data_IF_904958113016
#
_entry.id   IF_904958113016
#
_cell.length_a   1.000
_cell.length_b   1.000
_cell.length_c   1.000
_cell.angle_alpha   90.00
_cell.angle_beta   90.00
_cell.angle_gamma   90.00
#
_symmetry.space_group_name_H-M   'P 1'
#
loop_
_entity.id
_entity.type
_entity.pdbx_description
1 polymer ?
#
# COMPACT_ATOMS: atom_id res chain seq x y z
N UNK A 1 -47.98 -8.36 -2.61
CA UNK A 1 -46.52 -7.90 -1.94
C UNK A 1 -47.41 -6.81 -0.81
N UNK A 2 -46.44 -7.14 0.27
CA UNK A 2 -46.86 -6.32 1.48
C UNK A 2 -46.51 -4.97 1.35
N UNK A 3 -46.46 -4.28 2.52
CA UNK A 3 -45.99 -2.38 2.42
C UNK A 3 -44.94 -2.42 2.54
N UNK A 4 -44.00 -3.45 3.58
CA UNK A 4 -42.40 -3.25 3.72
C UNK A 4 -42.12 -3.75 2.72
N UNK A 5 -42.52 -4.57 1.81
CA UNK A 5 -41.48 -5.09 0.29
C UNK A 5 -41.65 -4.02 -0.54
N UNK A 6 -42.81 -3.61 -0.69
CA UNK A 6 -42.62 -2.05 -1.77
C UNK A 6 -41.34 -0.77 -1.22
N UNK A 7 -41.60 -0.89 0.03
CA UNK A 7 -40.43 -0.01 0.71
C UNK A 7 -39.10 -0.47 0.46
N UNK A 8 -38.74 -1.51 0.74
CA UNK A 8 -37.71 -2.29 0.67
C UNK A 8 -36.82 -2.07 -0.65
N UNK A 9 -38.00 -2.46 -1.82
CA UNK A 9 -37.84 -2.48 -2.90
C UNK A 9 -37.27 -1.02 -3.38
N UNK A 10 -38.20 0.03 -2.95
CA UNK A 10 -37.65 1.46 -3.29
C UNK A 10 -36.08 1.89 -2.89
N UNK A 11 -36.32 1.23 -1.68
CA UNK A 11 -34.84 1.71 -0.94
C UNK A 11 -33.68 1.01 -1.69
N UNK A 12 -33.79 -0.38 -2.45
CA UNK A 12 -33.04 -0.94 -3.31
C UNK A 12 -32.44 -0.23 -4.32
N UNK A 13 -33.66 -0.11 -4.85
CA UNK A 13 -33.69 0.89 -6.20
C UNK A 13 -32.79 2.71 -6.22
N UNK A 14 -33.04 3.19 -5.66
CA UNK A 14 -32.30 3.90 -4.98
C UNK A 14 -31.22 4.11 -4.90
N UNK A 15 -30.40 3.10 -4.04
CA UNK A 15 -29.45 2.98 -3.17
C UNK A 15 -28.66 2.21 -4.79
N UNK A 16 -28.84 1.55 -5.62
CA UNK A 16 -28.47 1.18 -6.78
C UNK A 16 -28.06 2.54 -7.45
N UNK A 17 -28.47 3.40 -8.23
CA UNK A 17 -28.78 4.71 -8.80
C UNK A 17 -27.99 5.69 -8.19
N UNK A 18 -27.46 5.23 -7.06
CA UNK A 18 -26.65 6.08 -5.90
C UNK A 18 -24.79 5.63 -5.99
N UNK A 19 -25.06 3.73 -6.24
CA UNK A 19 -23.91 3.17 -6.03
C UNK A 19 -22.66 3.35 -7.28
N UNK A 20 -22.95 3.56 -8.81
CA UNK A 20 -22.24 3.67 -9.74
C UNK A 20 -21.34 5.86 -9.43
N UNK A 21 -22.22 6.21 -9.52
CA UNK A 21 -22.07 7.55 -9.19
C UNK A 21 -20.92 7.93 -7.76
N UNK A 22 -21.23 7.32 -7.05
CA UNK A 22 -20.25 6.43 -5.81
C UNK A 22 -19.05 6.30 -6.28
N UNK A 23 -19.19 5.02 -6.93
CA UNK A 23 -17.85 4.38 -7.28
C UNK A 23 -17.13 5.13 -8.02
N UNK A 24 -17.79 5.95 -9.00
CA UNK A 24 -16.79 7.03 -10.14
C UNK A 24 -16.44 7.96 -9.31
N UNK A 25 -17.28 8.46 -8.15
CA UNK A 25 -16.45 9.32 -7.36
C UNK A 25 -15.05 9.03 -6.51
N UNK A 26 -15.13 7.62 -6.15
CA UNK A 26 -13.71 6.82 -5.40
C UNK A 26 -12.78 6.85 -5.94
N UNK A 27 -13.14 6.20 -7.78
CA UNK A 27 -11.87 6.17 -8.67
C UNK A 27 -11.79 7.39 -9.12
N UNK A 28 -12.07 8.48 -9.18
CA UNK A 28 -11.38 9.97 -9.39
C UNK A 28 -10.54 10.19 -8.46
N UNK A 29 -11.05 9.76 -7.31
CA UNK A 29 -10.04 10.27 -6.23
C UNK A 29 -10.81 11.16 -5.25
N UNK A 30 -12.17 11.53 -5.13
CA UNK A 30 -13.47 12.31 -4.24
C UNK A 30 -13.30 11.97 -2.82
N UNK A 31 -13.23 12.84 -2.00
CA UNK A 31 -13.53 12.58 -0.97
C UNK A 31 -15.36 12.13 -0.80
N UNK A 32 -15.83 10.97 -0.79
CA UNK A 32 -17.37 10.95 -0.63
C UNK A 32 -17.82 11.27 1.28
N UNK A 33 -18.23 12.38 0.95
CA UNK A 33 -19.39 12.67 1.90
C UNK A 33 -20.62 11.66 1.91
N UNK A 34 -20.81 11.01 3.05
CA UNK A 34 -21.67 9.69 3.29
C UNK A 34 -22.76 10.18 2.28
N UNK A 35 -23.66 9.53 1.24
CA UNK A 35 -24.68 9.83 0.71
C UNK A 35 -25.53 10.55 1.00
N UNK A 36 -25.98 10.47 2.39
CA UNK A 36 -26.92 11.70 2.71
C UNK A 36 -28.29 10.80 3.17
N UNK A 37 -28.23 9.76 2.24
CA UNK A 37 -29.55 9.07 2.50
C UNK A 37 -29.41 8.07 3.65
N UNK A 38 -28.68 7.94 4.14
CA UNK A 38 -28.89 6.76 5.20
C UNK A 38 -28.86 5.14 4.36
N UNK A 39 -29.27 5.20 3.06
CA UNK A 39 -29.69 3.95 2.41
C UNK A 39 -28.47 2.94 2.24
N UNK A 40 -28.16 1.54 2.73
CA UNK A 40 -27.45 0.59 2.24
C UNK A 40 -28.02 -0.55 1.04
N UNK A 41 -27.09 -1.54 0.58
CA UNK A 41 -27.42 -2.45 -0.06
C UNK A 41 -27.22 -3.61 0.48
N UNK A 42 -27.68 -4.83 0.46
CA UNK A 42 -26.86 -6.15 0.81
C UNK A 42 -25.96 -6.35 0.26
N UNK A 43 -25.17 -6.87 1.17
CA UNK A 43 -23.38 -7.60 0.89
C UNK A 43 -23.41 -8.54 1.00
N UNK A 44 -23.10 -9.71 0.01
CA UNK A 44 -22.73 -11.00 -0.83
C UNK A 44 -24.20 -11.58 -1.27
N UNK A 45 -25.09 -10.33 -1.38
CA UNK A 45 -26.37 -10.64 -2.30
C UNK A 45 -26.30 -10.07 -3.58
N UNK A 46 -25.60 -10.83 -5.10
CA UNK A 46 -25.57 -10.04 -6.13
C UNK A 46 -27.00 -10.12 -6.70
N UNK A 47 -27.69 -10.46 -6.38
CA UNK A 47 -29.23 -10.21 -7.42
C UNK A 47 -29.26 -8.81 -6.36
N UNK A 48 -29.40 -8.36 -5.50
CA UNK A 48 -29.73 -6.94 -5.11
C UNK A 48 -29.43 -5.84 -5.70
N UNK A 49 -28.71 -5.80 -6.93
CA UNK A 49 -27.75 -5.23 -7.80
C UNK A 49 -28.52 -5.24 -9.00
N UNK A 50 -29.06 -4.44 -9.41
CA UNK A 50 -29.63 -4.01 -10.95
C UNK A 50 -28.45 -4.37 -12.23
N UNK A 51 -29.02 -5.32 -13.09
CA UNK A 51 -28.03 -5.70 -14.06
C UNK A 51 -26.96 -4.62 -14.89
N UNK A 52 -28.21 -3.46 -14.93
CA UNK A 52 -27.62 -2.12 -15.43
C UNK A 52 -26.87 -1.56 -14.45
N UNK A 53 -26.44 -1.75 -13.67
CA UNK A 53 -25.68 -1.32 -12.32
C UNK A 53 -24.21 -2.21 -12.45
N UNK A 54 -24.43 -3.75 -12.23
CA UNK A 54 -23.52 -4.50 -12.14
C UNK A 54 -22.64 -4.21 -13.95
N UNK A 55 -23.48 -3.98 -15.12
CA UNK A 55 -22.79 -3.87 -16.42
C UNK A 55 -22.10 -2.62 -16.37
N UNK A 56 -22.82 -1.59 -15.61
CA UNK A 56 -21.65 -0.37 -15.56
C UNK A 56 -20.25 0.10 -14.72
N UNK A 57 -20.35 -1.24 -13.07
CA UNK A 57 -19.65 -0.82 -12.50
C UNK A 57 -17.95 -2.05 -13.07
N UNK A 58 -18.72 -3.29 -14.06
CA UNK A 58 -18.00 -3.83 -14.63
C UNK A 58 -16.70 -3.26 -15.64
N UNK A 59 -17.78 -2.71 -16.82
CA UNK A 59 -17.03 -1.52 -17.20
C UNK A 59 -16.21 -0.52 -17.10
N UNK A 60 -16.32 -0.06 -15.80
CA UNK A 60 -16.13 1.26 -15.20
C UNK A 60 -14.69 0.77 -14.14
N UNK A 61 -14.84 -0.40 -13.09
CA UNK A 61 -13.88 -0.69 -12.64
C UNK A 61 -12.30 -0.76 -12.95
N UNK A 62 -12.41 -1.49 -14.41
CA UNK A 62 -11.06 -1.66 -14.67
C UNK A 62 -10.35 0.13 -15.42
N UNK A 63 -11.51 1.01 -15.83
CA UNK A 63 -11.13 2.55 -16.49
C UNK A 63 -10.37 2.65 -15.15
N UNK A 64 -11.18 3.18 -14.05
CA UNK A 64 -11.13 3.85 -12.75
C UNK A 64 -9.65 3.59 -12.30
N UNK A 65 -9.35 2.34 -11.92
CA UNK A 65 -8.34 1.72 -11.23
C UNK A 65 -7.34 2.00 -12.55
N UNK A 66 -7.17 1.59 -13.77
CA UNK A 66 -6.28 2.05 -14.74
C UNK A 66 -6.02 3.73 -14.47
N UNK A 67 -6.90 4.77 -14.41
CA UNK A 67 -6.60 5.97 -14.19
C UNK A 67 -6.36 6.55 -12.99
N UNK A 68 -6.08 5.68 -11.35
CA UNK A 68 -5.59 5.43 -10.76
C UNK A 68 -4.00 5.40 -10.90
N UNK A 69 -3.58 4.27 -11.41
CA UNK A 69 -2.14 4.02 -11.72
C UNK A 69 -1.71 5.08 -12.01
N UNK A 70 -2.39 5.32 -13.33
CA UNK A 70 -2.03 6.93 -14.23
C UNK A 70 -1.44 8.19 -13.49
N UNK A 71 -2.55 8.67 -12.27
CA UNK A 71 -2.65 9.26 -11.71
C UNK A 71 -1.67 9.46 -10.44
N UNK A 72 -1.16 8.07 -10.00
CA UNK A 72 0.47 7.16 -9.09
C UNK A 72 1.57 7.99 -10.18
N UNK A 73 1.69 8.04 -10.95
CA UNK A 73 2.93 8.38 -11.87
C UNK A 73 2.90 7.17 -13.06
N UNK A 74 1.80 6.77 -13.40
CA UNK A 74 1.99 6.05 -14.69
C UNK A 74 2.19 6.71 -15.96
N UNK A 75 1.78 8.18 -16.13
CA UNK A 75 2.57 8.69 -17.46
C UNK A 75 4.36 8.51 -17.51
N UNK A 76 4.93 8.85 -16.05
CA UNK A 76 6.12 8.58 -16.23
C UNK A 76 7.12 7.17 -16.75
N UNK A 77 7.57 7.30 -17.42
CA UNK A 77 8.61 5.92 -18.34
C UNK A 77 9.30 5.88 -16.69
N UNK A 78 9.02 4.88 -16.36
CA UNK A 78 9.93 3.72 -15.43
C UNK A 78 10.71 2.66 -15.89
N UNK A 79 12.12 2.54 -15.29
CA UNK A 79 13.14 1.62 -16.20
C UNK A 79 12.20 0.23 -15.20
N UNK A 80 12.45 -1.00 -15.66
CA UNK A 80 11.83 -2.19 -15.22
C UNK A 80 12.34 -3.32 -15.63
N UNK A 81 12.21 -4.60 -15.61
CA UNK A 81 12.81 -5.60 -15.68
C UNK A 81 11.53 -6.40 -16.37
N UNK A 82 11.52 -6.70 -18.05
CA UNK A 82 10.47 -7.34 -18.75
C UNK A 82 11.44 -8.57 -19.22
N UNK A 83 11.21 -9.65 -18.86
CA UNK A 83 11.42 -11.37 -19.87
C UNK A 83 13.37 -11.07 -19.48
N UNK A 84 13.80 -10.81 -18.67
CA UNK A 84 14.92 -10.81 -18.03
C UNK A 84 16.12 -9.03 -18.55
N UNK A 85 15.28 -8.80 -19.16
CA UNK A 85 15.62 -7.36 -19.69
C UNK A 85 15.60 -6.51 -19.37
N UNK A 86 16.39 -5.14 -19.07
CA UNK A 86 15.68 -3.81 -18.72
C UNK A 86 15.15 -2.74 -19.72
N UNK A 87 13.70 -2.12 -19.76
CA UNK A 87 12.90 -1.91 -20.29
C UNK A 87 12.85 -0.26 -20.21
N UNK A 88 12.04 0.69 -20.63
CA UNK A 88 11.46 1.85 -20.35
C UNK A 88 10.36 1.77 -20.53
N UNK A 89 9.10 1.89 -19.43
CA UNK A 89 8.01 1.52 -20.16
C UNK A 89 7.03 2.98 -19.56
N UNK A 90 5.89 3.25 -20.40
CA UNK A 90 4.67 3.77 -19.58
C UNK A 90 3.74 3.51 -19.41
N UNK A 91 2.67 3.30 -18.26
CA UNK A 91 1.60 2.43 -18.33
C UNK A 91 0.46 3.14 -19.22
N UNK A 92 0.57 4.72 -19.30
CA UNK A 92 -0.18 5.47 -20.20
C UNK A 92 0.05 4.98 -21.50
N UNK A 93 0.75 4.19 -22.08
CA UNK A 93 0.95 3.92 -23.44
C UNK A 93 0.49 2.48 -23.51
N UNK A 94 -0.60 2.29 -24.83
CA UNK A 94 -1.66 1.55 -24.93
C UNK A 94 -0.56 -0.17 -25.33
N UNK A 95 0.26 0.05 -26.25
CA UNK A 95 0.92 -0.62 -26.24
C UNK A 95 1.58 -1.68 -24.77
N UNK A 96 2.20 -1.09 -23.57
CA UNK A 96 2.49 -2.20 -22.75
C UNK A 96 1.30 -2.30 -21.78
N UNK A 97 0.07 -1.70 -22.31
CA UNK A 97 -0.77 -2.31 -21.16
C UNK A 97 -0.61 -4.07 -21.44
N UNK A 98 -0.64 -4.26 -22.58
CA UNK A 98 -0.74 -5.93 -23.16
C UNK A 98 0.16 -6.26 -21.77
N UNK A 99 1.35 -5.88 -21.70
CA UNK A 99 2.15 -6.61 -20.59
C UNK A 99 1.86 -6.46 -19.05
N UNK A 100 0.63 -5.87 -19.33
CA UNK A 100 0.00 -5.28 -17.84
C UNK A 100 -1.82 -5.77 -17.42
N UNK A 101 -1.72 -7.11 -17.79
CA UNK A 101 -3.25 -7.38 -18.21
C UNK A 101 -3.89 -7.42 -16.27
N UNK A 102 -4.27 -6.25 -15.97
CA UNK A 102 -5.36 -6.81 -14.96
C UNK A 102 -6.34 -7.29 -14.72
N UNK A 103 -6.61 -8.40 -14.46
CA UNK A 103 -8.10 -9.49 -14.51
C UNK A 103 -8.87 -8.89 -13.22
N UNK A 104 -10.12 -9.12 -13.41
CA UNK A 104 -11.04 -8.26 -11.90
C UNK A 104 -12.29 -9.77 -12.02
N UNK A 105 -12.66 -10.02 -10.64
CA UNK A 105 -13.49 -10.84 -10.48
C UNK A 105 -14.86 -9.64 -10.15
N UNK A 106 -15.95 -10.97 -9.08
CA UNK A 106 -17.16 -10.36 -8.59
C UNK A 106 -16.56 -9.19 -7.31
N UNK A 107 -15.28 -9.50 -6.77
CA UNK A 107 -15.38 -9.18 -5.81
C UNK A 107 -14.37 -7.77 -5.69
N UNK A 108 -14.25 -7.16 -7.10
CA UNK A 108 -14.14 -5.98 -7.21
C UNK A 108 -15.10 -5.09 -6.67
N UNK A 109 -16.45 -5.67 -7.63
CA UNK A 109 -17.46 -5.13 -7.40
C UNK A 109 -18.19 -5.27 -5.82
N UNK A 110 -17.96 -6.63 -4.99
CA UNK A 110 -17.88 -6.54 -3.61
C UNK A 110 -17.32 -5.72 -2.69
N UNK A 111 -16.08 -5.23 -3.40
CA UNK A 111 -15.06 -4.31 -2.22
C UNK A 111 -15.97 -3.03 -2.94
N UNK A 112 -16.24 -2.58 -4.22
CA UNK A 112 -17.29 -1.36 -4.22
C UNK A 112 -18.82 -1.29 -3.02
N UNK A 113 -19.07 -1.96 -2.95
CA UNK A 113 -20.52 -2.43 -2.18
C UNK A 113 -19.95 -2.20 -0.59
N UNK A 114 -19.09 -2.99 -0.24
CA UNK A 114 -18.67 -2.72 1.15
C UNK A 114 -18.50 -1.28 1.90
N UNK A 115 -17.49 -0.77 0.74
CA UNK A 115 -17.26 0.87 1.09
C UNK A 115 -18.65 1.83 0.63
N UNK A 116 -19.20 1.24 -0.01
CA UNK A 116 -20.91 2.11 -0.48
C UNK A 116 -21.08 1.85 0.88
N UNK A 117 -21.60 0.51 1.34
CA UNK A 117 -22.34 0.87 2.56
C UNK A 117 -21.13 1.10 3.87
N UNK A 118 -20.57 1.30 3.86
CA UNK A 118 -19.74 1.77 5.19
C UNK A 118 -19.71 3.09 5.12
N UNK A 119 -19.87 4.16 3.96
CA UNK A 119 -19.67 5.24 3.86
C UNK A 119 -21.15 6.01 3.92
N UNK A 120 -22.39 5.28 3.82
CA UNK A 120 -23.70 5.09 3.97
C UNK A 120 -24.06 4.82 5.57
N UNK A 121 -23.63 4.13 6.31
CA UNK A 121 -23.56 3.58 7.68
C UNK A 121 -22.18 3.56 8.49
N UNK A 122 -22.96 4.10 9.48
CA UNK A 122 -21.64 4.51 10.78
C UNK A 122 -21.63 2.65 10.92
N UNK A 123 -22.12 2.19 11.15
CA UNK A 123 -22.81 0.80 11.41
C UNK A 123 -23.41 -0.19 10.33
N UNK A 124 -22.62 -0.90 9.57
CA UNK A 124 -22.83 -2.18 8.77
C UNK A 124 -23.36 -3.07 10.28
N UNK A 125 -24.56 -3.88 9.84
CA UNK A 125 -25.16 -4.87 10.71
C UNK A 125 -24.10 -6.16 10.63
N UNK A 126 -22.96 -6.54 11.55
CA UNK A 126 -22.31 -7.40 11.86
C UNK A 126 -22.68 -9.34 11.17
N UNK A 127 -23.70 -9.63 11.17
CA UNK A 127 -24.33 -10.43 10.32
C UNK A 127 -24.19 -10.53 8.81
N UNK A 128 -24.90 -9.41 8.85
CA UNK A 128 -25.00 -8.81 6.89
C UNK A 128 -23.34 -9.19 6.50
N UNK A 129 -22.48 -8.54 7.14
CA UNK A 129 -21.19 -8.47 7.08
C UNK A 129 -20.68 -9.78 7.37
N UNK A 130 -20.44 -10.63 8.33
CA UNK A 130 -20.17 -12.15 8.35
C UNK A 130 -20.56 -13.01 6.84
N UNK A 131 -22.15 -12.56 6.85
CA UNK A 131 -22.11 -13.65 5.17
C UNK A 131 -21.42 -12.92 4.16
N UNK A 132 -21.24 -11.79 3.89
CA UNK A 132 -20.19 -10.99 2.28
C UNK A 132 -18.82 -11.95 3.00
N UNK A 133 -18.02 -11.99 4.69
CA UNK A 133 -17.12 -12.03 4.77
C UNK A 133 -17.04 -13.90 4.68
N UNK A 134 -17.95 -14.78 4.66
CA UNK A 134 -18.09 -16.24 4.42
C UNK A 134 -17.00 -16.52 3.58
N UNK A 135 -16.06 -17.28 3.70
CA UNK A 135 -15.21 -17.99 3.54
C UNK A 135 -15.62 -18.83 1.96
N UNK A 136 -15.39 -17.95 0.63
CA UNK A 136 -15.54 -18.42 -0.72
C UNK A 136 -14.40 -18.62 -0.83
N UNK A 137 -14.04 -19.78 -0.60
CA UNK A 137 -12.72 -20.75 -1.47
C UNK A 137 -11.94 -19.54 -2.45
N UNK A 138 -11.18 -19.17 -1.63
CA UNK A 138 -9.97 -17.97 -2.56
C UNK A 138 -10.05 -18.30 -3.76
N UNK A 139 -10.33 -18.45 -5.00
CA UNK A 139 -9.52 -18.11 -6.09
C UNK A 139 -8.59 -16.81 -6.59
N UNK A 140 -6.64 -17.60 -6.79
CA UNK A 140 -6.07 -16.81 -6.92
C UNK A 140 -6.13 -15.10 -6.50
N UNK A 141 -5.92 -14.33 -5.67
CA UNK A 141 -6.07 -13.32 -5.76
C UNK A 141 -5.79 -12.29 -7.16
N UNK A 142 -6.94 -11.71 -7.67
CA UNK A 142 -6.62 -11.35 -9.25
C UNK A 142 -5.83 -9.55 -8.64
N UNK A 143 -4.76 -9.84 -9.68
CA UNK A 143 -4.39 -8.00 -9.57
C UNK A 143 -5.49 -6.94 -9.40
N UNK A 144 -5.98 -6.74 -10.63
CA UNK A 144 -7.21 -6.07 -10.28
C UNK A 144 -7.90 -5.81 -9.29
N UNK A 145 -8.81 -7.06 -8.73
CA UNK A 145 -9.34 -7.32 -7.20
C UNK A 145 -8.56 -6.32 -6.05
N UNK A 146 -7.24 -6.78 -6.39
CA UNK A 146 -6.86 -6.20 -4.90
C UNK A 146 -5.91 -4.93 -5.13
N UNK A 147 -6.16 -4.13 -6.45
CA UNK A 147 -6.04 -2.83 -6.67
C UNK A 147 -7.55 -1.81 -6.31
N UNK A 148 -8.19 -2.42 -6.74
CA UNK A 148 -9.65 -2.15 -6.38
C UNK A 148 -9.96 -2.02 -4.92
N UNK A 149 -9.82 -3.50 -4.28
CA UNK A 149 -9.72 -2.93 -2.84
C UNK A 149 -8.88 -2.68 -2.05
N UNK A 150 -7.82 -2.27 -2.68
CA UNK A 150 -6.78 -1.24 -1.92
C UNK A 150 -7.22 0.32 -2.09
N UNK A 151 -7.33 0.52 -3.48
CA UNK A 151 -8.09 2.11 -3.87
C UNK A 151 -9.23 2.07 -3.09
N UNK A 152 -10.33 1.75 -2.87
CA UNK A 152 -11.66 1.91 -1.91
C UNK A 152 -11.13 2.15 -0.74
N UNK A 153 -10.62 0.67 -0.19
CA UNK A 153 -10.02 0.58 1.28
C UNK A 153 -9.37 1.78 2.08
N UNK A 154 -7.98 2.03 1.29
CA UNK A 154 -7.74 3.46 1.35
C UNK A 154 -8.65 4.62 1.50
N UNK A 155 -9.80 5.00 0.54
CA UNK A 155 -10.22 6.24 1.40
C UNK A 155 -11.07 5.90 2.64
N UNK A 156 -12.06 4.18 2.27
CA UNK A 156 -12.37 4.13 3.83
C UNK A 156 -12.02 4.32 5.01
N UNK A 157 -11.03 4.07 4.51
CA UNK A 157 -10.06 3.36 6.19
C UNK A 157 -9.74 4.82 7.15
N UNK A 158 -9.87 6.16 5.96
CA UNK A 158 -9.19 7.30 6.55
C UNK A 158 -10.68 7.87 7.40
N UNK A 159 -11.42 7.51 7.39
CA UNK A 159 -13.14 7.90 8.40
C UNK A 159 -12.43 7.16 9.38
N UNK A 160 -12.81 7.97 10.40
CA UNK A 160 -13.41 7.66 12.02
C UNK A 160 -14.67 7.13 12.19
N UNK A 161 -14.67 5.90 13.37
CA UNK A 161 -15.68 5.74 13.50
C UNK A 161 -15.95 3.84 12.37
N UNK A 162 -15.85 3.50 11.85
CA UNK A 162 -15.56 2.69 11.19
C UNK A 162 -16.24 1.42 11.78
N UNK A 163 -17.20 0.22 11.14
CA UNK A 163 -17.29 -0.97 12.02
C UNK A 163 -16.05 -1.25 11.68
N UNK A 164 -15.70 -2.38 13.00
CA UNK A 164 -13.94 -3.18 13.02
C UNK A 164 -14.28 -3.95 12.53
N UNK A 165 -14.87 -4.93 11.73
CA UNK A 165 -14.87 -5.84 10.49
C UNK A 165 -14.55 -5.22 9.03
N UNK A 166 -15.82 -4.25 8.55
CA UNK A 166 -15.38 -3.53 7.77
C UNK A 166 -13.71 -3.32 7.04
N UNK A 167 -12.76 -2.73 8.83
CA UNK A 167 -11.87 -2.46 8.86
C UNK A 167 -10.87 -3.52 8.58
N UNK A 168 -11.42 -4.69 9.50
CA UNK A 168 -10.26 -5.59 9.29
C UNK A 168 -10.62 -6.19 7.52
N UNK A 169 -11.51 -6.29 6.51
CA UNK A 169 -11.93 -6.17 5.36
C UNK A 169 -10.48 -5.33 4.76
N UNK A 170 -10.49 -4.60 4.88
CA UNK A 170 -9.68 -3.62 4.02
C UNK A 170 -8.52 -3.64 4.53
N UNK A 171 -8.08 -3.96 5.70
CA UNK A 171 -6.98 -4.20 6.09
C UNK A 171 -6.44 -5.41 6.04
N UNK A 172 -7.23 -6.90 4.81
CA UNK A 172 -6.55 -7.96 5.19
C UNK A 172 -6.16 -8.06 2.92
N UNK A 173 -6.11 -6.54 2.82
CA UNK A 173 -5.66 -6.49 1.32
C UNK A 173 -3.53 -6.38 1.55
N UNK A 174 -3.30 -7.08 0.86
CA UNK A 174 -2.02 -7.30 0.78
C UNK A 174 -1.25 -6.21 0.61
N UNK A 175 -1.74 -5.25 -0.15
CA UNK A 175 -1.31 -3.57 -1.03
C UNK A 175 -1.35 -2.93 0.70
N UNK A 176 -2.47 -2.86 0.93
CA UNK A 176 -2.74 -1.95 1.85
C UNK A 176 -2.22 -2.28 3.71
N UNK A 177 -2.20 -3.49 3.76
CA UNK A 177 -1.06 -3.69 4.75
C UNK A 177 0.05 -3.30 4.56
N UNK A 178 0.52 -3.47 3.45
CA UNK A 178 1.84 -2.82 3.29
C UNK A 178 2.04 -1.31 2.68
N UNK A 179 1.35 -0.37 2.58
CA UNK A 179 1.23 0.95 2.45
C UNK A 179 1.08 1.36 4.03
N UNK A 180 0.27 0.21 4.96
CA UNK A 180 -0.32 1.01 6.12
C UNK A 180 1.09 0.32 7.25
N UNK A 181 1.94 -0.38 7.14
CA UNK A 181 3.19 -0.83 7.66
C UNK A 181 2.62 -1.51 8.38
N UNK A 182 1.52 -2.88 8.34
CA UNK A 182 0.97 -3.47 9.64
C UNK A 182 0.83 -4.95 9.21
N UNK A 183 0.88 -6.31 10.33
CA UNK A 183 0.21 -7.44 9.92
C UNK A 183 1.71 -8.69 10.39
N UNK A 184 1.54 -9.44 10.80
CA UNK A 184 2.72 -10.70 10.88
C UNK A 184 3.45 -10.72 10.06
N UNK A 185 4.52 -11.08 10.49
CA UNK A 185 5.40 -11.71 9.64
C UNK A 185 5.12 -12.49 8.14
N UNK A 186 4.65 -13.62 8.75
CA UNK A 186 4.37 -14.68 7.55
C UNK A 186 3.34 -13.99 6.68
N UNK A 187 2.16 -13.14 7.49
CA UNK A 187 1.42 -12.53 6.55
C UNK A 187 1.79 -11.21 5.52
N UNK A 188 3.39 -10.96 6.23
CA UNK A 188 3.60 -9.87 5.24
C UNK A 188 4.79 -10.49 4.03
N UNK A 189 5.51 -11.92 4.47
CA UNK A 189 5.79 -12.69 3.51
C UNK A 189 5.42 -12.86 2.76
N UNK A 190 4.19 -13.84 2.77
CA UNK A 190 3.24 -14.09 1.50
C UNK A 190 3.11 -12.54 1.03
N UNK A 191 2.08 -11.21 1.44
CA UNK A 191 1.82 -10.44 1.02
C UNK A 191 3.09 -9.67 -0.58
N UNK A 192 4.45 -9.53 0.09
CA UNK A 192 5.89 -9.18 -0.32
C UNK A 192 5.98 -10.32 -1.66
N UNK A 193 6.05 -11.66 -1.35
CA UNK A 193 6.33 -12.27 -2.61
C UNK A 193 5.29 -12.65 -3.50
N UNK A 194 4.28 -12.69 -3.34
CA UNK A 194 3.06 -12.08 -4.06
C UNK A 194 3.00 -11.05 -4.83
N UNK A 195 3.38 -9.97 -4.60
CA UNK A 195 3.38 -8.69 -4.91
C UNK A 195 4.69 -8.58 -5.80
N UNK A 196 6.06 -9.49 -5.43
CA UNK A 196 7.38 -9.14 -6.26
C UNK A 196 7.37 -10.36 -7.48
N UNK A 197 6.49 -11.40 -7.23
CA UNK A 197 6.25 -12.00 -8.21
C UNK A 197 5.57 -12.78 -8.63
N UNK A 198 4.07 -12.42 -8.09
CA UNK A 198 2.91 -12.35 -9.26
C UNK A 198 2.30 -11.24 -10.08
N UNK A 199 0.79 -10.98 -10.38
CA UNK A 199 0.28 -10.27 -11.22
C UNK A 199 0.66 -8.86 -10.95
N UNK A 200 0.95 -8.75 -9.64
CA UNK A 200 1.15 -7.05 -9.60
C UNK A 200 2.61 -7.20 -10.12
N UNK A 201 3.83 -7.85 -10.32
CA UNK A 201 5.05 -7.24 -10.32
C UNK A 201 5.26 -6.38 -11.42
N UNK A 202 4.62 -6.68 -12.36
CA UNK A 202 4.76 -5.49 -13.59
C UNK A 202 4.48 -4.34 -13.40
N UNK A 203 3.65 -3.84 -12.31
CA UNK A 203 3.26 -2.39 -12.22
C UNK A 203 4.22 -2.07 -10.66
N UNK A 204 4.85 -2.49 -10.50
CA UNK A 204 5.74 -2.38 -9.05
C UNK A 204 6.51 -0.78 -9.44
N UNK A 205 7.33 -0.56 -11.04
CA UNK A 205 7.98 0.59 -10.84
C UNK A 205 7.34 1.74 -10.43
N UNK A 206 6.15 1.47 -10.60
CA UNK A 206 4.68 2.95 -10.30
C UNK A 206 4.31 2.72 -9.20
N UNK A 207 3.85 1.47 -8.38
CA UNK A 207 3.33 1.22 -7.25
C UNK A 207 4.60 1.52 -6.16
N UNK A 208 6.09 1.31 -6.64
CA UNK A 208 7.27 1.44 -5.45
C UNK A 208 6.84 3.37 -5.19
N UNK A 209 6.69 4.21 -6.31
CA UNK A 209 6.88 5.55 -5.42
C UNK A 209 5.76 5.78 -4.95
N UNK A 210 4.24 5.15 -5.16
CA UNK A 210 2.91 5.21 -4.29
C UNK A 210 3.25 4.97 -2.57
N UNK A 211 3.97 3.88 -2.60
CA UNK A 211 4.40 2.89 -1.50
C UNK A 211 5.03 4.04 -0.81
N UNK A 212 6.23 4.42 -1.09
CA UNK A 212 7.15 5.30 -0.80
C UNK A 212 6.39 6.80 -0.32
N UNK A 213 5.92 7.21 -0.50
CA UNK A 213 4.66 8.51 -0.45
C UNK A 213 4.02 7.79 0.86
N UNK A 214 3.14 6.70 1.16
CA UNK A 214 2.65 5.99 1.82
C UNK A 214 3.18 5.83 3.29
N UNK A 215 4.55 4.82 3.21
CA UNK A 215 4.92 5.01 4.15
C UNK A 215 5.54 6.42 4.54
N UNK A 216 5.72 7.26 3.96
CA UNK A 216 6.58 8.60 4.52
C UNK A 216 5.35 8.78 5.37
N UNK A 217 3.73 9.09 5.05
CA UNK A 217 2.62 9.63 5.74
C UNK A 217 2.68 8.32 6.94
N UNK A 218 3.23 7.32 6.93
CA UNK A 218 2.94 6.38 8.18
C UNK A 218 4.03 7.26 9.07
N UNK A 219 4.93 7.16 8.64
CA UNK A 219 6.37 7.43 9.37
C UNK A 219 6.23 9.10 10.16
N UNK A 220 5.04 10.22 9.28
CA UNK A 220 4.84 11.60 9.86
C UNK A 220 4.20 11.25 10.78
N UNK A 221 3.24 10.58 10.79
CA UNK A 221 2.07 10.23 12.34
C UNK A 221 2.67 9.45 13.05
N UNK A 222 3.81 8.96 12.97
CA UNK A 222 4.51 7.86 13.99
C UNK A 222 4.74 8.71 15.35
N UNK A 223 4.91 10.42 15.60
CA UNK A 223 5.36 10.99 16.57
C UNK A 223 3.97 11.93 17.24
N UNK A 224 2.77 11.02 16.78
CA UNK A 224 1.31 11.14 18.22
C UNK A 224 1.22 11.12 19.35
N UNK A 225 1.89 9.50 19.44
CA UNK A 225 2.09 8.55 20.72
C UNK A 225 3.41 7.69 20.78
N UNK A 226 3.36 7.78 22.18
CA UNK A 226 4.47 6.52 22.37
C UNK A 226 4.20 4.90 21.59
N UNK A 227 3.12 4.50 21.76
CA UNK A 227 2.12 3.28 21.40
C UNK A 227 2.34 3.47 19.85
N UNK A 228 1.63 4.45 18.74
CA UNK A 228 2.05 4.68 17.64
C UNK A 228 3.36 4.85 16.93
N UNK A 229 4.50 5.30 17.57
CA UNK A 229 5.98 5.45 17.78
C UNK A 229 6.33 4.03 17.21
N UNK A 230 6.31 3.38 18.22
CA UNK A 230 6.95 2.03 18.69
C UNK A 230 6.04 1.00 17.52
N UNK A 231 4.44 1.16 17.24
CA UNK A 231 4.05 0.57 16.15
C UNK A 231 4.42 0.47 14.56
N UNK A 232 4.67 1.77 14.30
CA UNK A 232 5.22 2.17 12.83
C UNK A 232 6.54 1.63 13.31
N UNK A 233 7.50 2.00 13.78
CA UNK A 233 8.95 1.67 13.71
C UNK A 233 9.00 0.24 13.83
N UNK A 234 8.48 -0.94 14.70
CA UNK A 234 8.44 -2.09 14.25
C UNK A 234 7.77 -2.60 13.50
N UNK A 235 6.48 -2.37 12.79
CA UNK A 235 6.25 -2.58 11.28
C UNK A 235 7.30 -2.40 10.27
N UNK A 236 7.85 -1.34 10.47
CA UNK A 236 8.69 -0.45 9.16
C UNK A 236 10.02 -1.08 9.58
N UNK A 237 10.72 -1.83 10.24
CA UNK A 237 11.82 -3.06 9.95
C UNK A 237 11.29 -4.31 9.76
N UNK A 238 10.47 -4.42 9.90
CA UNK A 238 9.58 -6.11 9.53
C UNK A 238 9.76 -6.07 8.25
N UNK A 239 8.42 -4.72 7.86
CA UNK A 239 8.18 -4.55 6.24
C UNK A 239 9.18 -4.97 5.40
N UNK A 240 10.00 -4.09 5.51
CA UNK A 240 11.32 -3.57 4.81
C UNK A 240 12.47 -4.98 4.77
N UNK A 241 12.62 -5.40 6.30
CA UNK A 241 13.46 -6.79 6.14
C UNK A 241 13.19 -7.97 5.39
N UNK A 242 11.64 -8.02 5.55
CA UNK A 242 10.83 -8.94 4.42
C UNK A 242 10.77 -7.98 3.13
N UNK A 243 10.70 -7.10 2.70
CA UNK A 243 10.37 -6.25 1.00
C UNK A 243 12.27 -7.57 0.72
N UNK A 244 13.45 -6.67 1.63
CA UNK A 244 14.42 -6.74 1.06
C UNK A 244 14.94 -8.41 1.00
N UNK A 245 14.27 -9.41 1.94
CA UNK A 245 15.06 -10.75 1.74
C UNK A 245 14.21 -11.61 0.85
N UNK A 246 12.78 -11.20 0.40
CA UNK A 246 11.66 -11.63 -0.41
C UNK A 246 12.55 -11.44 -1.97
N UNK A 247 13.10 -9.91 -2.19
CA UNK A 247 13.57 -9.17 -3.31
C UNK A 247 15.05 -9.89 -3.62
N UNK A 248 15.69 -10.20 -2.74
CA UNK A 248 16.94 -10.96 -3.25
C UNK A 248 16.44 -12.58 -3.33
N UNK A 249 15.83 -12.99 -2.61
CA UNK A 249 15.84 -14.45 -3.08
C UNK A 249 15.05 -14.80 -4.46
N UNK A 250 13.96 -13.83 -4.48
CA UNK A 250 13.06 -14.05 -6.03
C UNK A 250 14.42 -13.54 -6.96
N UNK A 251 15.70 -12.85 -7.12
CA UNK A 251 16.34 -12.06 -8.08
C UNK A 251 15.63 -11.13 -8.70
N UNK A 252 14.88 -10.51 -7.85
CA UNK A 252 13.81 -9.46 -7.98
C UNK A 252 14.78 -7.49 -7.16
N UNK A 253 15.85 -8.02 -7.28
CA UNK A 253 16.73 -6.80 -6.51
C UNK A 253 16.09 -5.18 -7.01
N UNK A 254 16.40 -4.86 -7.86
CA UNK A 254 15.76 -3.94 -8.46
C UNK A 254 14.50 -3.36 -7.99
N UNK A 255 13.74 -4.01 -7.12
CA UNK A 255 12.63 -4.05 -6.27
C UNK A 255 13.14 -2.99 -5.20
N UNK A 256 14.19 -3.25 -4.89
CA UNK A 256 14.96 -2.52 -3.98
C UNK A 256 14.70 -1.09 -4.08
N UNK A 257 14.49 -0.57 -4.96
CA UNK A 257 14.52 0.83 -5.18
C UNK A 257 13.33 1.46 -5.00
N UNK A 258 12.14 1.19 -4.19
CA UNK A 258 10.73 1.77 -3.69
C UNK A 258 11.40 1.71 -2.24
N UNK A 259 12.63 1.27 -1.44
CA UNK A 259 12.75 1.58 -0.50
C UNK A 259 13.93 2.37 -0.43
N UNK A 260 14.85 2.44 -1.61
CA UNK A 260 15.72 3.70 -2.00
C UNK A 260 14.82 5.14 -2.11
N UNK A 261 14.11 5.10 -2.62
CA UNK A 261 13.24 6.58 -3.28
C UNK A 261 12.82 6.78 -1.56
N UNK A 262 11.97 5.99 -0.49
CA UNK A 262 11.81 6.47 0.73
C UNK A 262 12.85 6.72 1.74
N UNK A 263 14.33 6.28 1.92
CA UNK A 263 15.29 6.47 2.98
C UNK A 263 15.86 7.99 1.93
N UNK A 264 16.02 8.31 0.48
CA UNK A 264 15.91 9.56 -0.20
C UNK A 264 15.00 10.79 0.01
N UNK A 265 13.73 10.44 0.16
CA UNK A 265 12.98 11.46 0.46
C UNK A 265 13.31 11.63 2.01
N UNK A 266 12.90 10.37 2.70
CA UNK A 266 13.13 10.55 3.96
C UNK A 266 14.34 12.24 4.46
N UNK A 267 15.81 11.70 4.14
CA UNK A 267 16.83 12.22 4.30
C UNK A 267 16.98 13.25 3.13
N UNK A 268 15.72 14.00 2.00
CA UNK A 268 16.33 14.61 1.32
C UNK A 268 16.94 16.15 1.92
N UNK A 269 16.00 16.63 2.97
CA UNK A 269 16.70 17.70 4.04
C UNK A 269 17.80 17.64 4.13
N UNK A 270 18.92 18.34 4.08
CA UNK A 270 19.92 17.96 4.82
C UNK A 270 19.95 18.77 6.46
N UNK A 271 19.21 18.84 6.85
CA UNK A 271 18.70 18.92 8.49
C UNK A 271 17.49 17.98 8.92
N UNK A 272 17.07 16.92 8.23
CA UNK A 272 16.28 15.96 8.32
C UNK A 272 16.48 15.09 9.68
N UNK A 273 17.75 14.95 9.75
CA UNK A 273 18.26 14.40 11.33
C UNK A 273 17.44 15.27 12.50
N UNK A 274 17.92 16.68 12.70
CA UNK A 274 17.93 17.60 13.74
C UNK A 274 16.42 17.52 13.75
N UNK A 275 15.82 17.33 12.31
CA UNK A 275 14.24 17.80 12.46
C UNK A 275 13.55 16.17 13.53
N UNK A 276 14.24 14.94 12.97
CA UNK A 276 13.75 14.00 13.50
C UNK A 276 14.06 13.74 15.09
N UNK A 277 14.97 14.34 15.05
CA UNK A 277 15.60 14.09 16.60
C UNK A 277 14.98 15.21 17.81
N UNK A 278 14.40 16.31 16.68
CA UNK A 278 13.20 17.23 18.05
C UNK A 278 11.70 16.62 17.94
N UNK A 279 11.63 16.08 16.78
CA UNK A 279 10.19 15.03 17.41
C UNK A 279 10.28 13.65 18.00
N UNK A 280 11.34 13.31 18.39
CA UNK A 280 11.51 12.05 19.35
C UNK A 280 11.98 12.67 20.61
N UNK A 281 12.57 14.11 20.60
CA UNK A 281 12.86 14.59 21.88
C UNK A 281 11.81 15.26 22.51
N UNK A 282 10.54 15.42 21.90
CA UNK A 282 9.12 16.17 22.34
C UNK A 282 8.45 15.38 22.55
N UNK A 283 8.40 13.72 22.01
CA UNK A 283 7.64 12.59 21.97
C UNK A 283 7.73 12.22 23.44
N UNK A 284 9.34 11.84 23.53
CA UNK A 284 10.37 11.32 24.95
C UNK A 284 10.32 12.25 25.93
N UNK A 285 9.81 13.53 26.07
CA UNK A 285 9.65 14.41 27.08
C UNK A 285 8.88 13.84 28.66
N UNK A 286 9.86 13.90 29.71
CA UNK A 286 9.03 13.23 30.67
C UNK A 286 9.39 11.89 31.06
N UNK A 287 9.63 11.04 30.54
CA UNK A 287 9.64 9.74 30.09
C UNK A 287 10.76 9.17 30.75
N UNK A 288 10.78 7.86 31.51
CA UNK A 288 12.01 7.66 32.04
C UNK A 288 12.69 7.06 31.27
N UNK A 289 14.85 7.22 31.85
CA UNK A 289 15.63 6.96 30.63
C UNK A 289 15.79 5.26 29.87
N UNK A 290 15.41 4.13 30.83
CA UNK A 290 14.99 2.80 30.39
C UNK A 290 13.89 3.06 28.93
N UNK A 291 12.99 3.47 29.13
CA UNK A 291 11.81 3.78 28.18
C UNK A 291 12.48 4.64 27.12
N UNK A 292 13.18 5.92 27.25
CA UNK A 292 13.83 6.48 25.75
C UNK A 292 14.62 5.80 25.08
N UNK A 293 15.82 4.91 25.85
CA UNK A 293 16.61 4.09 25.25
C UNK A 293 15.85 3.25 24.55
N UNK A 294 15.13 2.56 24.91
CA UNK A 294 14.02 1.20 24.08
C UNK A 294 14.01 1.61 22.70
N UNK A 295 13.09 3.26 22.82
CA UNK A 295 12.40 3.76 22.15
C UNK A 295 13.85 4.15 20.37
N UNK A 296 14.69 4.64 21.22
CA UNK A 296 16.22 5.13 20.55
C UNK A 296 16.65 3.80 19.64
N UNK A 297 16.73 2.58 20.53
CA UNK A 297 17.42 1.39 19.79
C UNK A 297 16.17 0.40 18.74
N UNK A 298 15.03 1.01 19.06
CA UNK A 298 13.79 0.19 17.97
C UNK A 298 13.98 1.23 16.60
N UNK A 299 14.44 2.67 16.76
CA UNK A 299 14.34 3.41 15.61
C UNK A 299 15.50 3.20 15.16
N UNK A 300 16.45 3.10 15.42
CA UNK A 300 17.93 2.78 14.91
C UNK A 300 17.50 1.17 14.28
N UNK A 301 17.44 0.39 14.57
CA UNK A 301 17.08 -0.81 13.85
C UNK A 301 16.03 -0.62 12.74
N UNK A 302 14.97 0.17 12.90
CA UNK A 302 14.36 0.32 11.67
C UNK A 302 15.03 1.17 10.72
N UNK A 303 16.13 1.88 10.96
CA UNK A 303 17.26 2.84 9.99
C UNK A 303 18.24 1.94 9.47
N UNK A 304 18.80 0.81 10.15
CA UNK A 304 19.78 -0.40 9.43
C UNK A 304 19.24 -1.05 8.21
N UNK A 305 18.03 -1.04 8.25
CA UNK A 305 17.15 -1.68 6.77
C UNK A 305 18.15 -0.55 5.51
N UNK A 306 18.15 0.35 6.03
CA UNK A 306 19.13 0.84 4.80
C UNK A 306 20.47 0.40 4.59
N UNK A 307 20.97 0.25 5.48
CA UNK A 307 22.74 -0.68 5.51
C UNK A 307 22.98 -1.90 5.38
N UNK A 308 21.34 -2.51 5.63
CA UNK A 308 21.42 -3.65 5.23
C UNK A 308 21.02 -3.59 3.29
N UNK A 309 20.92 -2.91 2.77
CA UNK A 309 20.43 -2.31 1.16
C UNK A 309 21.85 -1.88 1.03
N UNK A 310 22.41 -1.02 1.04
CA UNK A 310 23.71 -0.70 1.35
C UNK A 310 24.72 -1.68 1.06
N UNK A 311 24.80 -2.75 2.01
CA UNK A 311 25.75 -3.70 1.83
C UNK A 311 25.28 -4.82 0.69
N UNK A 312 23.96 -4.65 0.22
CA UNK A 312 23.62 -5.41 -1.06
C UNK A 312 24.35 -4.83 -2.31
N UNK A 313 23.98 -3.27 -2.48
CA UNK A 313 24.81 -2.43 -3.23
C UNK A 313 26.31 -2.46 -3.13
N UNK A 314 26.96 -2.91 -2.00
CA UNK A 314 28.16 -3.21 -2.60
C UNK A 314 28.88 -4.62 -2.42
N UNK A 315 27.97 -5.65 -2.30
CA UNK A 315 28.21 -6.80 -2.88
C UNK A 315 28.35 -6.99 -4.29
N UNK A 316 27.06 -6.77 -4.70
CA UNK A 316 27.27 -6.28 -6.20
C UNK A 316 28.12 -5.66 -7.02
N UNK A 317 28.53 -4.13 -6.62
CA UNK A 317 29.85 -3.33 -7.12
C UNK A 317 30.80 -4.54 -6.73
N UNK A 318 31.11 -4.95 -6.01
CA UNK A 318 32.47 -5.87 -6.24
C UNK A 318 32.44 -7.10 -6.98
N UNK A 319 31.30 -7.53 -7.77
CA UNK A 319 31.43 -8.27 -9.04
C UNK A 319 31.92 -7.95 -10.26
N UNK A 320 32.09 -8.00 -11.11
CA UNK A 320 31.74 -8.17 -12.54
C UNK A 320 30.98 -7.21 -13.22
N UNK A 321 30.95 -6.31 -13.86
CA UNK A 321 29.52 -5.93 -14.94
C UNK A 321 28.78 -6.85 -15.45
N UNK A 322 29.30 -7.76 -16.10
CA UNK A 322 29.40 -8.90 -17.11
C UNK A 322 28.18 -9.80 -16.11
N UNK A 323 28.69 -9.56 -14.76
CA UNK A 323 28.19 -10.97 -14.08
C UNK A 323 26.90 -10.37 -13.78
N UNK A 324 26.38 -9.18 -13.64
CA UNK A 324 25.38 -8.55 -12.91
C UNK A 324 24.27 -9.38 -13.57
N UNK A 325 23.04 -9.68 -13.27
CA UNK A 325 21.88 -9.87 -13.72
C UNK A 325 21.27 -8.37 -14.45
N UNK A 326 20.02 -8.15 -15.70
CA UNK A 326 19.98 -7.09 -15.72
C UNK A 326 19.00 -6.36 -14.63
N UNK A 327 18.45 -7.41 -13.45
CA UNK A 327 17.43 -6.57 -11.98
C UNK A 327 18.86 -5.81 -11.26
N UNK A 328 19.86 -6.60 -11.56
CA UNK A 328 20.95 -5.67 -10.58
C UNK A 328 21.65 -4.64 -11.08
N UNK A 329 21.86 -4.62 -12.74
CA UNK A 329 22.23 -3.59 -13.06
C UNK A 329 21.35 -2.48 -12.88
N UNK A 330 19.73 -2.51 -12.96
CA UNK A 330 18.80 -1.31 -12.63
C UNK A 330 18.93 -0.79 -11.50
N UNK A 331 19.38 -1.97 -10.22
CA UNK A 331 19.24 -1.21 -9.14
C UNK A 331 20.50 -0.63 -8.63
N UNK A 332 21.64 -0.71 -9.39
CA UNK A 332 22.46 -0.01 -9.03
C UNK A 332 22.92 1.49 -9.65
N UNK A 333 22.16 1.33 -10.90
CA UNK A 333 21.73 2.34 -11.84
C UNK A 333 21.12 3.17 -10.67
N UNK A 334 19.81 2.75 -9.98
CA UNK A 334 19.07 3.38 -9.72
C UNK A 334 19.40 4.34 -8.34
N UNK A 335 20.81 3.48 -7.73
CA UNK A 335 21.71 3.94 -6.17
C UNK A 335 22.44 4.84 -6.36
N UNK A 336 22.73 4.82 -7.98
CA UNK A 336 24.62 5.51 -7.71
C UNK A 336 23.16 7.02 -8.89
N UNK A 337 21.92 6.82 -9.42
CA UNK A 337 21.65 8.19 -10.01
C UNK A 337 20.99 8.93 -8.47
N UNK A 338 20.85 8.63 -7.82
CA UNK A 338 19.98 9.34 -6.62
C UNK A 338 21.18 9.37 -5.16
N UNK A 339 22.47 9.17 -5.80
CA UNK A 339 23.53 9.49 -4.80
C UNK A 339 23.20 9.09 -3.75
N UNK A 340 23.04 7.52 -3.26
CA UNK A 340 22.57 7.30 -1.70
C UNK A 340 23.61 6.49 -1.02
N UNK A 341 25.13 6.91 -1.50
CA UNK A 341 26.10 6.84 -0.72
C UNK A 341 26.44 7.76 0.94
N UNK A 342 26.49 9.21 -0.08
CA UNK A 342 25.95 9.96 1.27
C UNK A 342 24.72 10.06 2.32
N UNK A 343 23.98 9.55 1.71
CA UNK A 343 22.25 9.28 2.65
C UNK A 343 22.72 7.60 3.72
N UNK A 344 23.09 7.05 3.16
CA UNK A 344 23.49 5.65 3.97
C UNK A 344 24.33 6.45 5.16
N UNK A 345 25.50 6.84 4.49
CA UNK A 345 26.51 7.27 6.03
C UNK A 345 25.96 8.22 6.70
N UNK A 346 24.94 9.10 5.91
CA UNK A 346 24.23 10.23 7.54
C UNK A 346 23.17 9.38 8.33
N UNK A 347 22.77 8.21 7.90
CA UNK A 347 21.90 7.35 8.51
C UNK A 347 22.77 6.36 9.07
N UNK A 348 23.77 5.98 8.71
CA UNK A 348 24.44 4.83 9.68
C UNK A 348 24.99 6.03 11.30
N UNK A 349 25.71 7.10 10.81
CA UNK A 349 26.37 8.25 11.88
C UNK A 349 24.88 8.36 12.76
N UNK A 350 23.77 8.50 12.33
CA UNK A 350 22.31 8.80 12.66
C UNK A 350 22.31 7.92 14.27
N UNK A 351 22.11 6.09 13.42
CA UNK A 351 21.99 5.25 13.96
C UNK A 351 22.69 4.39 15.26
N UNK A 352 23.89 5.13 14.88
CA UNK A 352 25.11 4.43 16.12
C UNK A 352 24.48 5.60 17.11
N UNK A 353 24.08 7.22 16.84
CA UNK A 353 24.01 8.20 18.11
C UNK A 353 22.60 7.98 18.76
N UNK A 354 21.64 7.62 18.05
CA UNK A 354 20.71 6.84 18.70
C UNK A 354 21.18 5.90 19.53
N UNK A 355 21.56 4.70 19.27
CA UNK A 355 22.12 3.65 20.09
C UNK A 355 23.36 4.19 20.96
N UNK A 356 23.69 5.39 21.06
CA UNK A 356 24.38 6.05 22.30
C UNK A 356 26.16 5.21 21.94
N UNK A 357 26.64 4.87 20.70
CA UNK A 357 27.72 4.69 20.20
C UNK A 357 28.37 6.11 19.75
N UNK A 358 28.96 6.75 20.77
CA UNK A 358 29.82 7.69 19.97
C UNK A 358 30.98 7.41 19.04
N UNK A 359 30.89 7.45 17.60
CA UNK A 359 32.27 7.34 16.78
C UNK A 359 32.71 8.08 16.46
#
# INVERSE_FOLDING_TARGET
MSQVESERNKHAIMANRELVPFAMAMLAGDVVRGTGTGRHLPVGEPDALTLEAVEALVRMIPRGVLGQLVRLGGWRACATIVDGREQCLRLGNVRNRRNVELRYSTRSIEAVLIAFNASALQSLNERDFQRALAPQPMPRRLAGDVLVHHFFGDKVLAHHGLNPLVRLYFEDNALTRLCRLSGSHDALEAAVGWLLSGSLAPLLPWLGSYLSERWLGELDQMWQTHRRMRNVVTNWAKVFCVWRQVAVEHAQIHQLTALVELYQNLFADPHAEQRLRAQFQVLTDGHLFQTRHELRVLWADALDELLAIERVYLGLRGRHPVERTASEQLFMKEWEARQMGPVARRVDVFSRELRGVVG
#
